data_IF_280720012595
#
_entry.id   IF_280720012595
#
_cell.length_a   1.000
_cell.length_b   1.000
_cell.length_c   1.000
_cell.angle_alpha   90.00
_cell.angle_beta   90.00
_cell.angle_gamma   90.00
#
_symmetry.space_group_name_H-M   'P 1'
#
loop_
_entity.id
_entity.type
_entity.pdbx_description
1 polymer ?
#
# COMPACT_ATOMS: atom_id res chain seq x y z
N UNK A 1 11.25 -3.04 13.92
CA UNK A 1 13.51 -3.04 13.64
C UNK A 1 13.82 -2.66 12.34
N UNK A 2 12.73 -2.46 11.41
CA UNK A 2 12.47 -1.78 10.28
C UNK A 2 13.15 -0.50 10.26
N UNK A 3 12.93 -0.32 8.57
CA UNK A 3 14.05 1.18 8.79
C UNK A 3 15.54 1.48 9.18
N UNK A 4 15.74 0.69 9.70
CA UNK A 4 17.23 1.01 10.06
C UNK A 4 18.35 0.61 8.83
N UNK A 5 18.79 2.04 8.88
CA UNK A 5 20.05 2.05 7.79
C UNK A 5 21.29 1.96 8.26
N UNK A 6 21.22 0.26 8.52
CA UNK A 6 22.39 -0.59 8.88
C UNK A 6 22.63 -1.97 7.57
N UNK A 7 23.68 -2.02 7.99
CA UNK A 7 24.15 -3.84 6.96
C UNK A 7 23.57 -4.56 7.50
N UNK A 8 22.40 -5.36 6.52
CA UNK A 8 21.57 -6.38 7.41
C UNK A 8 22.50 -8.23 7.18
N UNK A 9 23.34 -7.58 8.22
CA UNK A 9 24.65 -8.70 8.17
C UNK A 9 24.08 -10.00 9.03
N UNK A 10 24.75 -10.99 9.24
CA UNK A 10 24.22 -12.14 10.27
C UNK A 10 24.63 -11.62 12.15
N UNK A 11 25.44 -10.77 11.98
CA UNK A 11 25.24 -10.46 13.14
C UNK A 11 24.17 -9.62 14.09
N UNK A 12 23.93 -8.65 12.87
CA UNK A 12 22.52 -7.85 13.65
C UNK A 12 21.50 -8.37 13.61
N UNK A 13 21.25 -9.51 12.80
CA UNK A 13 20.44 -10.66 13.23
C UNK A 13 20.16 -11.15 14.45
N UNK A 14 21.58 -11.74 14.76
CA UNK A 14 21.76 -12.67 15.93
C UNK A 14 21.29 -10.94 17.42
N UNK A 15 22.01 -10.13 17.06
CA UNK A 15 21.75 -9.41 18.24
C UNK A 15 20.38 -8.98 18.31
N UNK A 16 19.69 -8.50 17.21
CA UNK A 16 18.01 -8.87 17.66
C UNK A 16 17.25 -10.07 17.74
N UNK A 17 17.59 -11.08 17.38
CA UNK A 17 17.46 -11.91 18.06
C UNK A 17 17.21 -12.07 19.69
N UNK A 18 18.86 -12.15 20.64
CA UNK A 18 19.01 -11.96 21.55
C UNK A 18 18.30 -10.64 22.57
N UNK A 19 18.04 -9.84 22.06
CA UNK A 19 17.35 -8.90 22.10
C UNK A 19 16.09 -8.67 22.39
N UNK A 20 15.00 -9.67 21.43
CA UNK A 20 14.05 -9.71 21.91
C UNK A 20 13.60 -10.87 22.65
N UNK A 21 14.42 -11.79 22.17
CA UNK A 21 14.06 -13.07 23.67
C UNK A 21 14.17 -12.12 25.13
N UNK A 22 15.46 -11.55 25.47
CA UNK A 22 15.38 -10.71 26.45
C UNK A 22 14.02 -9.81 26.91
N UNK A 23 13.72 -8.94 26.19
CA UNK A 23 12.48 -8.18 25.91
C UNK A 23 11.04 -9.69 26.03
N UNK A 24 11.03 -10.83 25.60
CA UNK A 24 9.82 -11.71 25.68
C UNK A 24 10.08 -12.47 26.96
N UNK A 25 11.24 -12.52 27.58
CA UNK A 25 11.49 -13.22 28.97
C UNK A 25 11.01 -12.17 29.82
N UNK A 26 11.20 -11.10 29.55
CA UNK A 26 10.47 -9.63 30.81
C UNK A 26 8.80 -9.90 30.94
N UNK A 27 8.84 -9.34 29.39
CA UNK A 27 7.02 -9.73 29.84
C UNK A 27 6.00 -11.04 30.32
N UNK A 28 6.79 -12.12 29.94
CA UNK A 28 6.48 -13.32 30.27
C UNK A 28 6.36 -13.74 31.88
N UNK A 29 7.81 -12.79 31.96
CA UNK A 29 7.46 -12.61 34.09
C UNK A 29 6.81 -11.63 34.96
N UNK A 30 6.43 -11.18 33.81
CA UNK A 30 5.36 -10.19 34.56
C UNK A 30 3.80 -9.88 34.40
N UNK A 31 3.59 -10.28 33.08
CA UNK A 31 1.96 -10.19 32.90
C UNK A 31 1.78 -11.07 31.61
N UNK A 32 2.66 -11.61 31.00
CA UNK A 32 2.22 -13.27 30.28
C UNK A 32 2.05 -12.41 28.84
N UNK A 33 2.09 -10.84 28.17
CA UNK A 33 1.66 -10.31 27.50
C UNK A 33 2.04 -11.05 26.24
N UNK A 34 1.13 -11.04 25.02
CA UNK A 34 1.67 -11.65 23.69
C UNK A 34 2.68 -10.29 23.24
N UNK A 35 3.41 -10.88 22.20
CA UNK A 35 4.91 -10.12 21.75
C UNK A 35 4.78 -10.64 20.40
N UNK A 36 5.01 -9.77 19.24
CA UNK A 36 5.14 -9.40 17.58
C UNK A 36 6.07 -8.40 17.43
N UNK A 37 6.89 -9.00 16.55
CA UNK A 37 8.45 -8.16 16.48
C UNK A 37 8.04 -7.98 14.71
N UNK A 38 8.47 -6.86 14.18
CA UNK A 38 9.07 -6.50 13.04
C UNK A 38 10.28 -6.39 13.10
N UNK A 39 11.15 -7.68 11.73
CA UNK A 39 12.39 -7.76 11.60
C UNK A 39 12.69 -6.59 10.68
N UNK A 40 13.90 -6.02 10.04
CA UNK A 40 14.73 -5.46 9.52
C UNK A 40 14.36 -5.93 8.21
N UNK A 41 14.70 -7.29 7.55
CA UNK A 41 14.34 -7.93 6.61
C UNK A 41 12.95 -8.33 6.42
N UNK A 42 11.18 -7.36 6.60
CA UNK A 42 10.19 -7.84 6.73
C UNK A 42 9.63 -8.92 5.19
N UNK A 43 10.45 -8.91 4.04
CA UNK A 43 9.83 -9.25 2.99
C UNK A 43 11.09 -9.21 1.78
N UNK A 44 10.94 -10.40 1.33
CA UNK A 44 11.57 -11.19 -0.10
C UNK A 44 12.68 -10.39 -0.37
N UNK A 45 12.26 -9.02 -1.21
CA UNK A 45 12.94 -7.43 -1.53
C UNK A 45 14.41 -7.37 -0.87
N UNK A 46 13.98 -7.27 0.59
CA UNK A 46 15.26 -6.57 1.87
C UNK A 46 15.84 -7.71 2.32
N UNK A 47 16.04 -8.76 1.28
CA UNK A 47 17.27 -10.07 1.75
C UNK A 47 18.16 -9.60 0.96
N UNK A 48 18.05 -9.12 -0.03
CA UNK A 48 19.49 -8.55 -0.58
C UNK A 48 19.82 -9.44 -1.79
N UNK A 49 19.27 -10.26 -2.15
CA UNK A 49 19.06 -11.97 -3.19
C UNK A 49 18.38 -12.72 -2.67
N UNK A 50 18.38 -13.99 -2.63
CA UNK A 50 17.53 -15.21 -2.40
C UNK A 50 17.23 -14.74 -0.57
N UNK A 51 16.02 -15.15 -0.81
CA UNK A 51 15.33 -15.06 0.95
C UNK A 51 16.20 -16.53 1.54
N UNK A 52 16.01 -17.87 1.10
CA UNK A 52 17.79 -18.32 1.50
C UNK A 52 18.57 -18.10 2.40
N UNK A 53 19.25 -17.27 1.47
CA UNK A 53 20.87 -16.74 1.45
C UNK A 53 21.02 -15.85 2.30
N UNK A 54 19.92 -15.01 2.78
CA UNK A 54 19.80 -13.82 3.62
C UNK A 54 20.62 -14.15 5.02
N UNK A 55 21.68 -13.25 4.90
CA UNK A 55 22.51 -13.60 6.51
C UNK A 55 21.84 -13.04 7.91
N UNK A 56 21.03 -11.63 7.77
CA UNK A 56 20.38 -11.62 8.36
C UNK A 56 19.24 -12.37 8.78
N UNK A 57 18.68 -13.01 8.42
CA UNK A 57 17.59 -14.21 8.73
C UNK A 57 18.15 -15.24 9.10
N UNK A 58 18.93 -15.61 8.68
CA UNK A 58 19.82 -16.80 9.37
C UNK A 58 20.36 -16.27 10.98
N UNK A 59 20.80 -15.40 10.95
CA UNK A 59 21.46 -14.98 12.29
C UNK A 59 20.08 -14.75 13.17
N UNK A 60 19.40 -14.26 12.71
CA UNK A 60 18.00 -13.97 13.53
C UNK A 60 17.08 -15.27 14.18
N UNK A 61 17.28 -15.94 13.03
CA UNK A 61 15.89 -17.17 12.97
C UNK A 61 17.54 -18.21 14.24
N UNK A 62 18.62 -17.97 14.63
CA UNK A 62 19.66 -18.88 15.06
C UNK A 62 19.24 -18.41 16.45
N UNK A 63 19.03 -17.40 16.84
CA UNK A 63 18.76 -17.07 18.25
C UNK A 63 17.43 -16.71 18.68
N UNK A 64 16.11 -15.88 17.83
CA UNK A 64 15.30 -16.01 18.06
C UNK A 64 14.24 -17.26 18.72
N UNK A 65 13.23 -16.59 19.48
CA UNK A 65 12.73 -17.81 20.13
C UNK A 65 11.35 -18.12 19.33
N UNK A 66 11.56 -19.46 18.62
CA UNK A 66 10.37 -20.13 17.89
C UNK A 66 8.76 -20.22 18.44
N UNK A 67 8.47 -19.22 19.60
CA UNK A 67 7.72 -18.59 19.66
C UNK A 67 6.56 -17.44 19.45
N UNK A 68 7.85 -16.60 19.37
CA UNK A 68 7.50 -15.38 18.73
C UNK A 68 6.75 -15.19 17.51
N UNK A 69 5.78 -14.49 17.23
CA UNK A 69 5.55 -14.15 16.28
C UNK A 69 6.62 -13.18 15.67
N UNK A 70 6.51 -12.94 14.09
CA UNK A 70 7.27 -12.25 13.39
C UNK A 70 6.36 -11.15 12.40
N UNK A 71 6.10 -10.40 12.29
CA UNK A 71 5.68 -9.53 10.88
C UNK A 71 6.25 -10.32 9.54
N UNK A 72 5.37 -10.04 8.70
CA UNK A 72 6.17 -10.33 7.18
C UNK A 72 4.71 -9.61 6.13
N UNK A 73 5.89 -8.84 5.05
CA UNK A 73 4.42 -8.30 4.22
C UNK A 73 4.61 -8.48 3.05
N UNK A 74 5.36 -10.28 2.99
CA UNK A 74 5.62 -10.69 1.88
C UNK A 74 6.62 -10.91 0.75
N UNK A 75 6.67 -10.86 -0.85
CA UNK A 75 7.53 -11.11 -1.61
C UNK A 75 8.25 -9.26 -1.45
N UNK A 76 7.36 -8.49 -1.14
CA UNK A 76 7.71 -7.42 -1.53
C UNK A 76 6.79 -6.50 -0.19
N UNK A 77 6.75 -4.95 -0.10
CA UNK A 77 6.65 -4.31 0.76
C UNK A 77 4.92 -4.01 0.77
N UNK A 78 4.75 -4.10 -0.82
CA UNK A 78 3.22 -4.15 -0.93
C UNK A 78 3.07 -5.59 -1.93
N UNK A 79 2.03 -6.34 -1.98
CA UNK A 79 1.94 -7.28 -2.54
C UNK A 79 0.65 -7.88 -3.20
N UNK A 80 0.86 -7.46 -4.76
CA UNK A 80 -0.04 -8.29 -6.10
C UNK A 80 -0.86 -9.99 -4.97
N UNK A 81 0.28 -10.37 -4.55
CA UNK A 81 -0.38 -11.55 -4.05
C UNK A 81 0.53 -12.83 -2.72
N UNK A 82 -0.04 -13.17 -1.76
CA UNK A 82 0.41 -13.51 -0.53
C UNK A 82 -0.19 -14.95 -0.87
N UNK A 83 0.54 -16.30 -1.07
CA UNK A 83 0.35 -17.43 -1.22
C UNK A 83 1.05 -17.93 -0.26
N UNK A 84 0.78 -19.88 -0.17
CA UNK A 84 1.41 -20.87 0.53
C UNK A 84 2.68 -20.87 0.01
N UNK A 85 2.59 -20.76 -0.80
CA UNK A 85 4.39 -21.08 -1.36
C UNK A 85 5.15 -19.95 -0.99
N UNK A 86 4.56 -18.64 -0.61
CA UNK A 86 5.72 -17.70 -0.51
C UNK A 86 6.29 -17.68 1.72
N UNK A 87 4.71 -18.44 2.03
CA UNK A 87 5.45 -18.90 3.59
C UNK A 87 5.98 -19.99 3.35
N UNK A 88 5.98 -20.52 2.63
CA UNK A 88 6.98 -21.96 2.55
C UNK A 88 8.69 -21.54 2.47
N UNK A 89 8.56 -20.83 1.24
CA UNK A 89 10.17 -20.36 1.18
C UNK A 89 10.54 -19.42 2.37
N UNK A 90 9.75 -18.40 3.35
CA UNK A 90 10.02 -18.24 4.46
C UNK A 90 10.41 -19.24 5.12
N UNK A 91 9.55 -20.24 5.46
CA UNK A 91 9.78 -20.87 6.40
C UNK A 91 11.27 -21.74 5.99
N UNK A 92 12.14 -21.78 5.05
CA UNK A 92 13.65 -22.43 4.59
C UNK A 92 14.11 -21.50 5.86
N UNK A 93 13.65 -20.81 6.26
CA UNK A 93 15.04 -19.73 6.71
C UNK A 93 14.58 -19.70 8.13
N UNK A 94 13.16 -19.43 8.50
CA UNK A 94 13.07 -18.81 9.71
C UNK A 94 11.51 -19.42 10.18
N UNK A 95 10.91 -19.95 11.04
CA UNK A 95 10.16 -21.22 11.37
C UNK A 95 9.13 -20.77 12.67
N UNK A 96 9.22 -18.92 12.93
CA UNK A 96 8.27 -18.24 13.61
C UNK A 96 7.24 -18.63 13.08
N UNK A 97 5.94 -18.44 14.02
CA UNK A 97 4.02 -18.24 13.70
C UNK A 97 4.74 -16.84 13.18
N UNK A 98 3.66 -16.76 11.78
CA UNK A 98 3.72 -15.41 11.16
C UNK A 98 2.67 -14.47 11.27
N UNK A 99 2.59 -13.37 11.22
CA UNK A 99 1.23 -12.49 11.24
C UNK A 99 1.87 -11.38 9.92
N UNK A 100 0.82 -11.58 8.83
CA UNK A 100 1.04 -10.79 7.47
C UNK A 100 0.21 -9.42 7.98
N UNK A 101 1.50 -8.31 7.62
CA UNK A 101 0.93 -7.00 7.21
C UNK A 101 1.15 -6.98 6.16
N UNK A 102 -0.57 -6.45 6.02
CA UNK A 102 -0.43 -6.50 4.13
C UNK A 102 -0.73 -4.77 4.33
N UNK A 103 0.09 -4.66 3.61
CA UNK A 103 0.02 -2.57 3.00
C UNK A 103 -0.43 -2.82 1.52
N UNK A 104 -1.44 -3.63 1.38
CA UNK A 104 -2.38 -3.49 0.16
C UNK A 104 -3.04 -2.57 -0.24
N UNK A 105 -3.63 -1.37 1.10
CA UNK A 105 -4.38 -0.50 0.73
C UNK A 105 -3.54 0.85 1.65
N UNK A 106 -2.74 0.66 1.76
CA UNK A 106 -1.60 1.96 1.89
C UNK A 106 -1.51 2.33 1.20
N UNK A 107 -1.40 3.80 1.15
CA UNK A 107 -1.19 5.44 0.19
C UNK A 107 -0.22 6.21 0.36
N UNK A 108 0.85 6.29 1.62
CA UNK A 108 1.44 7.08 2.25
C UNK A 108 2.77 6.63 1.26
N UNK A 109 3.03 6.22 0.41
CA UNK A 109 3.83 6.27 -1.04
C UNK A 109 3.52 6.73 -2.01
N UNK A 110 2.14 6.95 -1.92
CA UNK A 110 1.53 7.60 -3.17
C UNK A 110 -0.08 8.47 -3.07
N UNK A 111 0.80 9.67 -2.15
CA UNK A 111 0.18 10.49 -1.62
C UNK A 111 -1.11 11.26 -2.32
N UNK A 112 -1.15 11.13 -3.75
CA UNK A 112 -2.41 11.45 -4.70
C UNK A 112 -3.33 10.37 -4.99
N UNK A 113 -3.30 9.06 -4.43
CA UNK A 113 -3.98 7.85 -5.06
C UNK A 113 -4.35 6.91 -3.60
N UNK A 114 -5.81 6.38 -3.55
CA UNK A 114 -5.97 5.58 -2.53
C UNK A 114 -6.54 4.25 -3.37
N UNK A 115 -6.87 3.23 -2.20
CA UNK A 115 -7.56 2.44 -3.35
C UNK A 115 -8.91 1.89 -2.57
N UNK A 116 -9.78 1.32 -3.01
CA UNK A 116 -11.11 0.84 -2.38
C UNK A 116 -11.62 0.12 -2.76
N UNK A 117 -11.28 -0.95 -3.43
CA UNK A 117 -12.54 -1.61 -4.02
C UNK A 117 -11.76 -2.81 -3.18
N UNK A 118 -12.28 -4.16 -3.89
CA UNK A 118 -12.19 -5.51 -2.85
C UNK A 118 -10.53 -6.10 -2.49
N UNK A 119 -10.47 -6.54 -1.23
CA UNK A 119 -9.65 -7.10 -1.05
C UNK A 119 -8.80 -8.34 -1.67
N UNK A 120 -8.27 -8.58 -2.17
CA UNK A 120 -7.69 -9.41 -3.01
C UNK A 120 -6.59 -10.28 -3.21
N UNK A 121 -5.81 -11.50 -3.91
CA UNK A 121 -4.61 -12.03 -4.28
C UNK A 121 -4.48 -12.81 -2.87
N UNK A 122 -5.37 -12.59 -1.57
CA UNK A 122 -4.42 -13.64 -0.17
C UNK A 122 -5.36 -14.99 -0.57
N UNK A 123 -4.05 -15.77 -1.14
CA UNK A 123 -4.74 -17.13 -0.86
C UNK A 123 -4.07 -18.26 -0.13
N UNK A 124 -3.42 -17.73 1.26
CA UNK A 124 -2.51 -18.28 2.28
C UNK A 124 -3.84 -18.97 2.84
N UNK A 125 -3.37 -20.33 3.20
CA UNK A 125 -3.84 -21.35 4.12
C UNK A 125 -2.95 -22.04 5.35
N UNK A 126 -1.44 -21.90 4.97
CA UNK A 126 -0.84 -22.29 6.05
C UNK A 126 -1.01 -21.52 7.43
N UNK A 127 -1.01 -23.03 8.18
CA UNK A 127 -1.43 -23.21 9.91
C UNK A 127 -0.37 -22.17 10.61
N UNK A 128 0.51 -21.65 10.27
CA UNK A 128 1.47 -21.21 10.66
C UNK A 128 1.11 -19.45 10.89
N UNK A 129 0.57 -19.24 10.05
CA UNK A 129 -0.45 -17.71 10.40
C UNK A 129 -1.08 -17.17 11.32
N UNK A 130 -0.87 -16.22 12.50
CA UNK A 130 -1.51 -16.50 13.44
C UNK A 130 -2.63 -15.38 13.18
N UNK A 131 -2.30 -14.70 12.13
CA UNK A 131 -3.29 -13.38 11.45
C UNK A 131 -2.70 -12.38 10.71
N UNK A 132 -3.96 -11.57 9.95
CA UNK A 132 -3.60 -10.86 8.74
C UNK A 132 -4.07 -8.97 9.54
N UNK A 133 -2.71 -8.61 10.02
CA UNK A 133 -2.98 -6.82 9.98
C UNK A 133 -2.52 -6.80 8.50
N UNK A 134 -3.72 -5.27 8.35
CA UNK A 134 -4.41 -4.91 7.10
C UNK A 134 -3.52 -3.30 7.85
N UNK A 135 -2.37 -2.59 6.75
CA UNK A 135 -1.97 -1.20 6.99
C UNK A 135 -2.77 -0.33 6.29
N UNK A 136 -3.61 0.07 6.45
CA UNK A 136 -4.94 1.23 5.49
C UNK A 136 -4.47 2.43 5.53
N UNK A 137 -4.84 3.36 4.94
CA UNK A 137 -4.84 5.15 4.46
C UNK A 137 -4.81 6.09 5.62
N UNK A 138 -5.18 5.78 7.03
CA UNK A 138 -5.14 6.52 8.37
C UNK A 138 -6.15 7.90 8.13
N UNK A 139 -7.56 7.34 7.25
CA UNK A 139 -8.53 8.40 7.28
C UNK A 139 -9.08 7.62 7.30
N UNK A 140 -10.11 8.15 8.60
CA UNK A 140 -11.12 7.45 9.35
C UNK A 140 -11.93 6.42 8.89
N UNK A 141 -13.18 7.61 7.67
CA UNK A 141 -13.83 7.05 7.14
C UNK A 141 -13.79 5.66 5.92
N UNK A 142 -12.82 6.04 5.31
CA UNK A 142 -11.92 5.39 3.71
C UNK A 142 -11.26 3.95 4.79
N UNK A 143 -10.70 4.39 5.43
CA UNK A 143 -10.27 2.74 6.92
C UNK A 143 -11.57 1.94 7.33
N UNK A 144 -12.47 2.39 7.68
CA UNK A 144 -13.55 1.58 7.92
C UNK A 144 -14.03 0.96 6.44
N UNK A 145 -14.69 1.82 5.26
CA UNK A 145 -14.81 0.54 3.86
C UNK A 145 -13.70 -0.31 3.98
N UNK A 146 -12.24 0.49 3.83
CA UNK A 146 -11.31 -0.85 3.88
C UNK A 146 -11.58 -2.21 4.71
N UNK A 147 -11.97 -1.92 6.19
CA UNK A 147 -12.48 -3.13 7.45
C UNK A 147 -13.31 -3.54 6.57
N UNK A 148 -14.19 -3.48 5.78
CA UNK A 148 -15.42 -4.43 5.54
C UNK A 148 -15.06 -4.37 4.07
N UNK A 149 -14.41 -4.20 3.02
CA UNK A 149 -13.66 -4.79 2.13
C UNK A 149 -12.98 -6.24 2.74
N UNK A 150 -12.34 -6.15 3.64
CA UNK A 150 -11.23 -7.25 3.97
C UNK A 150 -12.18 -8.06 4.54
N UNK A 151 -13.25 -7.75 5.45
CA UNK A 151 -14.68 -8.67 6.42
C UNK A 151 -14.89 -9.61 5.10
N UNK A 152 -14.72 -9.10 3.74
CA UNK A 152 -15.38 -9.86 2.48
C UNK A 152 -16.91 -10.04 2.49
N UNK A 153 -17.73 -9.61 3.73
CA UNK A 153 -19.19 -9.93 3.39
C UNK A 153 -19.86 -9.50 2.43
N UNK A 154 -19.86 -7.94 1.94
CA UNK A 154 -19.99 -7.42 1.44
C UNK A 154 -19.60 -6.98 0.26
N UNK A 155 -20.47 -7.13 -1.50
CA UNK A 155 -19.73 -6.25 -2.73
C UNK A 155 -19.30 -5.04 -2.32
N UNK A 156 -18.37 -4.10 -2.92
CA UNK A 156 -17.52 -3.55 -2.68
C UNK A 156 -19.07 -2.29 -2.94
N UNK A 157 -19.98 -2.72 -4.08
CA UNK A 157 -20.76 -1.45 -4.25
C UNK A 157 -21.92 -1.27 -3.55
N UNK A 158 -22.33 -2.62 -2.56
CA UNK A 158 -22.97 -2.22 -1.28
C UNK A 158 -22.43 -1.37 -0.37
N UNK A 159 -20.69 -1.49 -0.12
CA UNK A 159 -19.95 -0.84 0.85
C UNK A 159 -20.24 0.22 0.43
N UNK A 160 -19.98 1.26 -0.96
CA UNK A 160 -19.81 2.19 -1.08
C UNK A 160 -20.69 2.83 -0.72
N UNK A 161 -21.86 2.25 -1.89
CA UNK A 161 -23.51 2.38 -0.78
C UNK A 161 -23.84 2.92 0.39
N UNK A 162 -23.64 1.91 1.42
CA UNK A 162 -23.73 2.08 2.75
C UNK A 162 -22.54 3.01 3.38
N UNK A 163 -21.90 3.60 2.57
CA UNK A 163 -21.17 4.82 3.15
C UNK A 163 -21.44 6.06 2.30
N UNK A 164 -22.49 6.58 1.10
CA UNK A 164 -23.10 7.61 1.30
C UNK A 164 -22.32 7.49 0.19
N UNK A 165 -21.41 7.34 -0.95
CA UNK A 165 -20.82 7.34 -2.16
C UNK A 165 -21.34 7.91 -3.38
N UNK A 166 -21.51 8.76 -4.10
CA UNK A 166 -22.67 8.96 -5.30
C UNK A 166 -22.37 7.89 -6.15
N UNK A 167 -23.34 7.49 -6.67
CA UNK A 167 -23.25 6.40 -7.92
C UNK A 167 -22.69 7.17 -9.13
N UNK A 168 -21.97 8.17 -9.49
CA UNK A 168 -21.32 8.60 -10.56
C UNK A 168 -19.85 8.66 -9.89
N UNK A 169 -19.29 7.93 -8.97
CA UNK A 169 -18.01 7.68 -8.26
C UNK A 169 -17.61 6.43 -9.14
N UNK A 170 -18.97 5.78 -9.18
CA UNK A 170 -18.66 3.84 -10.05
C UNK A 170 -17.93 4.33 -12.02
N UNK A 171 -18.19 5.12 -12.06
CA UNK A 171 -17.52 5.66 -13.58
C UNK A 171 -16.11 5.93 -13.28
N UNK A 172 -15.48 6.29 -12.26
CA UNK A 172 -14.26 6.38 -11.53
C UNK A 172 -13.55 5.24 -11.02
N UNK A 173 -14.68 4.67 -10.72
CA UNK A 173 -13.85 3.42 -9.79
C UNK A 173 -13.02 2.49 -10.66
N UNK A 174 -13.08 2.41 -11.37
CA UNK A 174 -11.66 1.32 -12.52
C UNK A 174 -10.13 1.96 -11.78
N UNK A 175 -10.14 3.27 -11.63
CA UNK A 175 -9.07 3.99 -11.16
C UNK A 175 -8.75 4.40 -9.80
N UNK A 176 -9.79 3.60 -8.81
CA UNK A 176 -9.33 3.78 -7.39
C UNK A 176 -9.66 1.56 -7.02
N UNK A 177 -9.68 1.28 -7.91
CA UNK A 177 -9.91 -0.37 -7.21
C UNK A 177 -8.07 -0.67 -6.48
N UNK A 178 -7.57 -0.89 -7.36
CA UNK A 178 -6.57 -1.24 -6.44
C UNK A 178 -4.62 -0.99 -6.64
N UNK A 179 -3.97 -1.24 -6.15
CA UNK A 179 -2.64 -0.89 -7.16
C UNK A 179 -2.36 -1.44 -7.98
N UNK A 180 -2.10 -2.65 -7.89
CA UNK A 180 -1.93 -3.77 -9.15
C UNK A 180 -3.32 -3.22 -10.37
N UNK A 181 -4.19 -3.04 -10.18
CA UNK A 181 -5.28 -3.08 -11.05
C UNK A 181 -4.89 -1.44 -12.43
N UNK A 182 -4.79 -2.21 -13.56
CA UNK A 182 -4.54 -1.42 -14.81
C UNK A 182 -5.54 -1.24 -15.67
N UNK A 183 -6.73 -1.64 -15.87
CA UNK A 183 -7.87 -2.13 -16.98
C UNK A 183 -9.00 -0.87 -16.45
N UNK A 184 -8.11 0.10 -16.81
CA UNK A 184 -8.88 1.52 -16.81
C UNK A 184 -9.10 2.11 -18.46
N UNK A 185 -10.32 1.77 -18.88
CA UNK A 185 -10.22 2.65 -20.44
C UNK A 185 -11.05 3.81 -20.14
N UNK A 186 -10.04 5.29 -20.09
CA UNK A 186 -10.62 6.27 -20.32
C UNK A 186 -11.21 6.83 -21.59
N UNK A 187 -11.73 5.71 -22.65
CA UNK A 187 -12.55 6.64 -23.70
C UNK A 187 -14.24 6.12 -23.08
N UNK A 188 -14.09 5.34 -21.69
CA UNK A 188 -15.28 5.28 -21.45
C UNK A 188 -16.42 6.01 -20.54
N UNK A 189 -14.93 7.19 -20.02
CA UNK A 189 -15.15 8.57 -19.34
C UNK A 189 -16.14 9.23 -20.09
N UNK A 190 -15.76 9.67 -21.26
CA UNK A 190 -16.73 9.93 -22.71
C UNK A 190 -15.88 11.10 -22.67
N UNK A 191 -16.72 12.34 -23.29
CA UNK A 191 -16.01 13.83 -23.48
C UNK A 191 -15.99 14.79 -22.69
N UNK A 192 -15.30 16.01 -22.69
CA UNK A 192 -15.32 16.98 -21.37
C UNK A 192 -16.68 17.14 -20.65
N UNK A 193 -17.36 17.24 -21.56
CA UNK A 193 -18.74 17.59 -20.04
C UNK A 193 -18.96 16.55 -19.49
N UNK A 194 -18.64 15.18 -19.96
CA UNK A 194 -19.53 13.99 -18.77
C UNK A 194 -17.65 14.44 -17.86
N UNK A 195 -16.61 14.66 -17.97
CA UNK A 195 -15.94 14.70 -17.07
C UNK A 195 -16.06 15.90 -16.41
N UNK A 196 -16.66 16.91 -16.51
CA UNK A 196 -17.35 18.24 -15.85
C UNK A 196 -18.40 17.85 -15.01
N UNK A 197 -19.32 17.27 -15.70
CA UNK A 197 -20.59 16.63 -14.71
C UNK A 197 -20.30 16.19 -13.45
N UNK A 198 -19.16 14.70 -13.75
CA UNK A 198 -18.31 14.30 -12.93
C UNK A 198 -17.79 14.64 -11.67
N UNK A 199 -16.83 15.83 -12.13
CA UNK A 199 -16.04 16.83 -11.41
C UNK A 199 -17.00 17.59 -10.04
N UNK A 200 -18.09 17.87 -11.00
CA UNK A 200 -19.27 18.68 -10.10
C UNK A 200 -20.15 17.76 -9.17
N UNK A 201 -20.66 16.87 -9.81
CA UNK A 201 -21.06 15.67 -8.64
C UNK A 201 -20.20 15.55 -7.41
N UNK A 202 -18.95 14.92 -7.87
CA UNK A 202 -18.01 14.36 -6.76
C UNK A 202 -17.17 15.52 -5.96
N UNK A 203 -16.83 16.85 -6.56
CA UNK A 203 -15.99 17.62 -6.01
C UNK A 203 -16.91 18.70 -5.27
N UNK A 204 -17.87 19.29 -5.61
CA UNK A 204 -18.56 19.85 -6.03
C UNK A 204 -20.21 19.97 -5.17
N UNK A 205 -20.80 19.17 -5.24
CA UNK A 205 -22.08 18.67 -4.80
C UNK A 205 -22.43 17.46 -3.67
N UNK A 206 -21.74 16.74 -4.05
CA UNK A 206 -21.36 15.66 -2.59
C UNK A 206 -20.57 16.43 -1.39
N UNK A 207 -21.32 16.24 -0.48
CA UNK A 207 -21.05 16.87 0.70
C UNK A 207 -21.50 16.13 2.32
N UNK A 208 -19.96 15.29 2.42
CA UNK A 208 -20.11 14.61 3.41
C UNK A 208 -18.92 14.45 4.01
N UNK A 209 -18.35 14.00 5.52
CA UNK A 209 -17.60 13.51 5.94
C UNK A 209 -15.92 12.93 5.22
N UNK A 210 -16.70 11.69 4.64
CA UNK A 210 -15.87 10.98 3.21
C UNK A 210 -15.79 11.76 2.35
N UNK A 211 -16.32 12.81 1.62
CA UNK A 211 -15.83 14.03 0.74
C UNK A 211 -14.64 14.74 0.92
N UNK A 212 -14.88 14.88 2.23
CA UNK A 212 -13.80 15.61 2.77
C UNK A 212 -12.43 15.11 3.00
N UNK A 213 -12.40 13.64 2.79
CA UNK A 213 -11.14 12.72 2.79
C UNK A 213 -10.84 12.69 1.37
N UNK A 214 -11.71 12.54 1.09
CA UNK A 214 -11.59 11.85 -0.33
C UNK A 214 -11.25 13.11 -1.71
N UNK A 215 -11.58 14.53 -1.18
CA UNK A 215 -11.52 15.62 -1.91
C UNK A 215 -10.13 16.08 -2.28
N UNK A 216 -8.97 15.73 -1.79
CA UNK A 216 -7.29 15.85 -2.36
C UNK A 216 -7.39 14.71 -3.31
N UNK A 217 -7.49 13.64 -3.06
CA UNK A 217 -7.69 12.59 -4.22
C UNK A 217 -8.15 12.81 -5.64
N UNK A 218 -9.46 13.25 -5.25
CA UNK A 218 -10.53 13.15 -6.53
C UNK A 218 -9.73 15.07 -7.08
N UNK A 219 -9.90 15.71 -6.62
CA UNK A 219 -9.04 16.87 -7.01
C UNK A 219 -8.23 16.56 -7.84
N UNK A 220 -7.12 16.14 -7.57
CA UNK A 220 -5.68 15.85 -8.10
C UNK A 220 -6.24 14.81 -9.43
N UNK A 221 -6.83 13.72 -9.61
CA UNK A 221 -7.51 13.38 -10.71
C UNK A 221 -8.12 13.75 -11.02
N UNK A 222 -9.10 14.61 -11.17
CA UNK A 222 -9.88 15.58 -12.20
C UNK A 222 -8.39 16.53 -13.29
N UNK A 223 -7.86 17.28 -12.29
CA UNK A 223 -6.47 17.87 -12.34
C UNK A 223 -6.03 17.22 -13.59
N UNK A 224 -5.55 15.63 -13.37
CA UNK A 224 -4.72 14.93 -14.34
C UNK A 224 -5.23 14.13 -15.34
N UNK A 225 -6.54 13.99 -15.30
CA UNK A 225 -7.40 13.94 -16.28
C UNK A 225 -7.91 14.69 -17.52
N UNK A 226 -8.23 15.92 -16.65
CA UNK A 226 -8.19 17.22 -17.55
C UNK A 226 -6.93 17.94 -18.32
N UNK A 227 -5.42 17.41 -17.88
CA UNK A 227 -4.36 17.41 -18.73
C UNK A 227 -4.40 16.79 -19.85
N UNK A 228 -4.60 14.79 -19.15
CA UNK A 228 -4.28 13.88 -20.64
C UNK A 228 -4.93 14.44 -20.94
N UNK A 229 -6.64 14.83 -21.36
CA UNK A 229 -7.75 15.34 -22.65
C UNK A 229 -7.22 16.82 -23.12
N UNK A 230 -6.38 17.73 -22.83
CA UNK A 230 -6.34 18.52 -23.71
C UNK A 230 -4.34 18.04 -23.98
N UNK A 231 -3.59 17.38 -23.34
CA UNK A 231 -2.38 17.08 -23.81
C UNK A 231 -2.90 15.83 -25.06
N UNK A 232 -3.15 15.14 -25.09
CA UNK A 232 -3.84 14.25 -26.38
C UNK A 232 -4.58 14.55 -27.66
N UNK A 233 -4.82 15.63 -27.58
CA UNK A 233 -5.13 16.56 -28.67
C UNK A 233 -4.52 16.86 -29.38
N UNK A 234 -3.15 17.40 -28.92
CA UNK A 234 -2.12 17.85 -29.85
C UNK A 234 -0.93 17.97 -29.52
N UNK A 235 0.06 17.19 -28.82
CA UNK A 235 0.98 17.19 -28.13
C UNK A 235 1.57 18.59 -27.90
N UNK A 236 1.06 19.56 -27.00
CA UNK A 236 1.72 20.38 -26.75
C UNK A 236 2.44 20.61 -25.52
N UNK A 237 3.74 21.30 -25.95
CA UNK A 237 4.19 21.71 -25.28
C UNK A 237 4.09 22.02 -23.70
N UNK A 238 3.79 23.80 -24.48
CA UNK A 238 3.05 24.42 -23.21
C UNK A 238 2.15 24.26 -22.09
N UNK A 239 1.34 23.00 -22.68
CA UNK A 239 0.62 22.23 -21.83
C UNK A 239 1.39 21.64 -21.05
N UNK A 240 1.98 21.12 -21.45
CA UNK A 240 2.99 20.23 -20.34
C UNK A 240 3.66 21.06 -19.60
N UNK A 241 4.12 22.08 -19.56
CA UNK A 241 4.95 23.17 -18.74
C UNK A 241 3.92 24.06 -17.82
N UNK A 242 3.07 24.00 -17.97
CA UNK A 242 1.80 24.26 -17.46
C UNK A 242 1.26 23.21 -16.43
N UNK A 243 0.93 22.54 -16.52
CA UNK A 243 0.68 20.86 -15.61
C UNK A 243 1.92 21.12 -14.99
N UNK A 244 2.97 20.89 -15.65
CA UNK A 244 4.45 20.97 -14.27
C UNK A 244 4.51 21.31 -13.32
N UNK A 245 4.13 22.90 -14.07
CA UNK A 245 4.04 24.24 -13.55
C UNK A 245 3.26 24.53 -12.41
N UNK A 246 1.95 23.42 -12.00
CA UNK A 246 1.18 23.63 -10.69
C UNK A 246 2.35 22.47 -10.11
N UNK A 247 2.81 21.89 -10.02
CA UNK A 247 3.32 20.08 -9.49
C UNK A 247 5.44 20.88 -9.05
N UNK A 248 5.89 21.41 -9.71
CA UNK A 248 7.09 21.44 -9.59
C UNK A 248 7.43 22.58 -8.96
N UNK A 249 8.49 23.70 -8.59
CA UNK A 249 9.14 24.77 -8.12
C UNK A 249 9.41 24.81 -9.65
N UNK A 250 9.53 26.40 -9.73
CA UNK A 250 10.31 27.08 -11.18
C UNK A 250 12.25 26.37 -11.32
N UNK A 251 12.47 26.74 -10.19
CA UNK A 251 14.35 25.65 -10.41
C UNK A 251 14.11 24.23 -11.27
N UNK A 252 13.15 23.58 -9.86
CA UNK A 252 13.01 22.31 -11.00
C UNK A 252 12.49 21.74 -12.26
N UNK A 253 11.28 22.42 -12.60
CA UNK A 253 11.10 22.57 -14.06
C UNK A 253 12.53 23.37 -14.91
N UNK A 254 12.63 24.19 -14.36
CA UNK A 254 14.17 24.69 -15.22
C UNK A 254 14.82 23.34 -15.94
N UNK A 255 15.39 22.26 -14.56
CA UNK A 255 16.17 21.25 -14.83
C UNK A 255 15.30 20.37 -15.55
N UNK A 256 14.56 19.87 -15.28
CA UNK A 256 13.42 18.97 -15.63
C UNK A 256 12.93 19.21 -17.63
N UNK A 257 13.09 19.94 -18.16
CA UNK A 257 12.68 20.82 -19.20
C UNK A 257 13.89 21.24 -19.80
N UNK A 258 15.26 21.67 -19.16
CA UNK A 258 16.43 21.90 -19.79
C UNK A 258 17.56 21.20 -20.21
N UNK A 259 17.34 20.13 -19.40
CA UNK A 259 18.42 18.65 -20.01
C UNK A 259 18.56 17.63 -20.91
N UNK A 260 18.22 18.93 -22.44
CA UNK A 260 18.49 18.37 -23.69
C UNK A 260 19.15 19.04 -23.98
N UNK A 261 20.05 19.26 -23.89
CA UNK A 261 21.45 20.36 -24.26
C UNK A 261 22.66 19.79 -23.49
N UNK A 262 22.87 18.91 -23.71
CA UNK A 262 23.96 17.72 -23.12
C UNK A 262 23.97 16.48 -23.51
#
# INVERSE_FOLDING_TARGET
LDDLEVQRSQKLGEFHGTLLNKVFDYLSSTNNASFIFCPTVYCNRFADGKLEDSPYLKGLSDEVSPELSLLWTGRDVINKTITDKDIEELKQVINNPIVIWDNYYANDYCQNRFFIGQYKGRSVRDRNIRGFGVNPTGLVITDSIILEQVNGVSSTEEILKKYGVPKEFFELFPFFEGPFDTKADLKKLGNKDRINELFYSLCIEWKSDLQLEWAPFLWQFFKDLNFYVRHMKGKNKKVLEDWAGQRYSAPLLKILFNERDN
#
